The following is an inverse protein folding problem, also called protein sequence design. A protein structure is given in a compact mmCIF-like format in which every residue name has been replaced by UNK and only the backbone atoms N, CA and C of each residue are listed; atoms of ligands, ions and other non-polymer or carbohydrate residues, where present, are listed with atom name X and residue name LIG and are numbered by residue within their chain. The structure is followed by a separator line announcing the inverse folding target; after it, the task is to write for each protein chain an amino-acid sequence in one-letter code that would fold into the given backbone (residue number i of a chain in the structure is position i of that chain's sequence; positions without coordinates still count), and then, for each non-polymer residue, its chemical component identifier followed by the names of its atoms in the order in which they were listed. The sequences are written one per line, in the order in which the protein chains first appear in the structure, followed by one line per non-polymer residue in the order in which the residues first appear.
data_IF_294997396804
#
_entry.id   IF_294997396804
#
_cell.length_a   1.000
_cell.length_b   1.000
_cell.length_c   1.000
_cell.angle_alpha   90.00
_cell.angle_beta   90.00
_cell.angle_gamma   90.00
#
_symmetry.space_group_name_H-M   'P 1'
#
loop_
_entity.id
_entity.type
_entity.pdbx_description
1 polymer ?
#
# COMPACT_ATOMS: atom_id res chain seq x y z
N UNK A 1 -13.98 -8.14 9.94
CA UNK A 1 -12.73 -7.82 10.50
C UNK A 1 -11.68 -6.66 8.90
N UNK A 2 -11.50 -6.16 9.23
CA UNK A 2 -10.59 -4.82 8.59
C UNK A 2 -9.32 -5.38 7.67
N UNK A 3 -9.45 -4.81 6.12
CA UNK A 3 -8.40 -4.94 5.23
C UNK A 3 -7.12 -5.68 6.28
N UNK A 4 -6.78 -4.34 6.52
CA UNK A 4 -5.30 -4.16 7.07
C UNK A 4 -5.13 -5.33 7.72
N UNK A 5 -5.64 -5.95 8.59
CA UNK A 5 -5.96 -7.54 9.55
C UNK A 5 -5.47 -8.41 8.20
N UNK A 6 -6.06 -8.55 7.24
CA UNK A 6 -6.17 -9.74 6.60
C UNK A 6 -4.70 -9.79 6.04
N UNK A 7 -4.43 -8.36 5.03
CA UNK A 7 -2.91 -8.26 4.66
C UNK A 7 -1.92 -8.39 5.51
N UNK A 8 -2.22 -8.24 7.21
CA UNK A 8 -0.80 -8.03 8.47
C UNK A 8 -1.15 -9.87 8.39
N UNK A 9 -2.28 -10.67 8.29
CA UNK A 9 -2.68 -12.01 8.73
C UNK A 9 -1.85 -12.75 7.66
N UNK A 10 -2.00 -12.23 6.44
CA UNK A 10 -1.24 -13.28 5.19
C UNK A 10 0.13 -13.04 5.33
N UNK A 11 0.81 -11.82 5.90
CA UNK A 11 2.11 -11.48 6.03
C UNK A 11 3.00 -12.08 7.13
N UNK A 12 3.12 -13.07 7.46
CA UNK A 12 4.29 -13.31 9.14
C UNK A 12 5.41 -11.80 9.26
N UNK A 13 5.50 -11.38 10.13
CA UNK A 13 6.03 -10.50 10.50
C UNK A 13 7.54 -10.01 10.27
N UNK A 14 8.28 -8.91 10.36
CA UNK A 14 7.48 -7.34 10.00
C UNK A 14 7.48 -6.81 8.75
N UNK A 15 7.24 -6.99 7.61
CA UNK A 15 8.12 -6.22 6.26
C UNK A 15 6.90 -5.16 6.06
N UNK A 16 5.85 -4.71 7.09
CA UNK A 16 4.66 -3.68 6.27
C UNK A 16 4.99 -2.56 7.07
N UNK A 17 5.05 -1.33 6.76
CA UNK A 17 4.99 0.10 7.63
C UNK A 17 3.68 0.54 7.78
N UNK A 18 3.18 1.23 8.67
CA UNK A 18 2.03 1.90 8.07
C UNK A 18 1.96 3.07 7.77
N UNK A 19 1.35 4.23 7.05
CA UNK A 19 1.65 5.25 6.85
C UNK A 19 0.74 5.95 6.91
N UNK A 20 0.43 7.09 7.54
CA UNK A 20 -0.28 7.69 8.08
C UNK A 20 -0.07 9.42 7.92
N UNK A 21 -0.73 10.12 7.54
CA UNK A 21 -0.38 11.76 7.66
C UNK A 21 -0.42 12.75 8.76
N UNK A 22 -0.11 13.43 9.12
CA UNK A 22 -0.18 14.63 10.13
C UNK A 22 -1.83 15.04 10.02
N UNK A 23 -2.64 14.74 11.11
CA UNK A 23 -3.95 15.54 10.84
C UNK A 23 -4.19 17.05 10.21
N UNK A 24 -2.98 17.60 10.60
CA UNK A 24 -2.85 19.32 10.61
C UNK A 24 -2.14 19.40 8.87
N UNK A 25 -1.64 18.37 7.93
CA UNK A 25 -1.51 18.50 6.39
C UNK A 25 -2.10 17.56 6.02
N UNK A 26 -2.79 18.21 4.59
CA UNK A 26 -3.35 17.68 3.52
C UNK A 26 -2.50 16.54 3.01
N UNK A 27 -3.26 15.83 2.12
CA UNK A 27 -2.80 14.62 1.34
C UNK A 27 -3.15 14.71 -0.11
N UNK A 28 -2.53 14.23 -1.28
CA UNK A 28 -3.05 13.56 -2.16
C UNK A 28 -4.12 12.60 -2.21
N UNK A 29 -4.97 12.34 -3.29
CA UNK A 29 -5.73 10.93 -2.88
C UNK A 29 -5.31 10.50 -4.18
N UNK A 30 -5.48 8.84 -4.10
CA UNK A 30 -5.26 8.18 -4.97
C UNK A 30 -6.79 7.33 -5.49
N UNK A 31 -6.59 6.53 -6.31
CA UNK A 31 -7.28 5.76 -6.78
C UNK A 31 -8.83 4.65 -6.60
N UNK A 32 -7.58 4.22 -5.17
CA UNK A 32 -8.24 3.37 -3.99
C UNK A 32 -9.90 3.83 -3.80
N UNK A 33 -10.10 4.99 -3.15
CA UNK A 33 -11.32 5.47 -2.63
C UNK A 33 -12.58 4.99 -3.43
N UNK A 34 -11.89 5.99 -4.73
CA UNK A 34 -12.64 6.01 -6.37
C UNK A 34 -13.12 4.54 -6.68
N UNK A 35 -12.45 3.61 -6.86
CA UNK A 35 -13.17 2.51 -7.43
C UNK A 35 -13.68 1.81 -6.10
N UNK A 36 -13.59 1.54 -5.20
CA UNK A 36 -13.89 1.43 -3.79
C UNK A 36 -15.99 2.03 -3.92
N UNK A 37 -15.97 3.35 -3.83
CA UNK A 37 -17.57 3.84 -4.17
C UNK A 37 -17.91 3.46 -5.53
N UNK A 38 -16.95 3.26 -6.77
CA UNK A 38 -17.70 3.03 -8.02
C UNK A 38 -18.38 1.44 -8.04
N UNK A 39 -17.75 0.77 -7.44
CA UNK A 39 -17.61 -1.03 -7.99
C UNK A 39 -18.10 -1.43 -6.77
N UNK A 40 -18.46 -0.82 -5.43
CA UNK A 40 -18.60 -1.32 -3.88
C UNK A 40 -17.90 -2.68 -3.85
N UNK A 41 -16.65 -2.45 -3.66
CA UNK A 41 -15.33 -3.28 -3.81
C UNK A 41 -15.03 -2.86 -2.23
N UNK A 42 -14.09 -3.24 -1.63
CA UNK A 42 -13.33 -3.14 -0.31
C UNK A 42 -11.65 -3.38 -1.21
N UNK A 43 -11.03 -1.97 -0.82
CA UNK A 43 -9.68 -1.46 -1.41
C UNK A 43 -9.02 -1.47 -0.24
N UNK A 44 -7.94 -1.53 -0.53
CA UNK A 44 -6.70 -1.05 0.44
C UNK A 44 -5.63 -0.56 -0.81
N UNK A 45 -5.14 0.84 -0.19
CA UNK A 45 -3.64 1.29 -0.90
C UNK A 45 -2.38 0.82 0.18
N UNK A 46 -1.32 0.25 -0.80
CA UNK A 46 -0.61 -0.08 -0.39
C UNK A 46 0.54 0.07 -1.65
N UNK A 47 1.72 0.61 -1.12
CA UNK A 47 2.99 1.00 -1.80
C UNK A 47 4.34 1.34 -0.98
N UNK A 48 5.50 1.61 -1.85
CA UNK A 48 6.61 1.00 -1.55
C UNK A 48 7.13 2.92 -1.17
N UNK A 49 8.14 3.09 -0.23
CA UNK A 49 8.34 4.77 0.14
C UNK A 49 9.26 4.84 -0.71
N UNK A 50 9.11 6.12 -0.68
CA UNK A 50 9.92 7.47 -1.68
C UNK A 50 10.11 8.44 -1.37
N UNK A 51 10.66 9.37 -1.59
CA UNK A 51 11.64 10.51 -1.69
C UNK A 51 10.72 11.48 -3.05
N UNK A 52 11.07 12.56 -2.65
CA UNK A 52 10.75 13.60 -3.46
C UNK A 52 9.74 13.11 -4.57
N UNK A 53 8.73 12.56 -4.32
CA UNK A 53 7.51 12.23 -4.95
C UNK A 53 7.26 13.17 -6.16
N UNK A 54 6.75 13.32 -7.75
CA UNK A 54 6.72 14.40 -8.67
C UNK A 54 7.84 15.10 -9.17
N UNK A 55 9.49 14.80 -8.55
CA UNK A 55 10.34 15.40 -8.66
C UNK A 55 11.02 14.50 -10.14
N UNK A 56 11.64 15.49 -11.44
CA UNK A 56 12.20 14.91 -12.22
C UNK A 56 13.23 13.70 -12.21
N UNK A 57 13.61 13.62 -10.38
CA UNK A 57 14.41 12.11 -10.43
C UNK A 57 13.70 11.93 -8.81
N UNK A 58 13.27 10.76 -8.68
CA UNK A 58 12.96 10.35 -7.48
C UNK A 58 13.54 9.35 -7.03
N UNK A 59 13.94 8.79 -5.68
CA UNK A 59 14.51 7.95 -4.50
C UNK A 59 13.58 7.05 -4.08
N UNK A 60 14.19 5.61 -4.29
CA UNK A 60 13.37 4.49 -3.61
C UNK A 60 14.24 3.88 -3.00
N UNK A 61 13.50 2.81 -2.14
CA UNK A 61 14.54 1.22 -1.53
C UNK A 61 14.32 0.55 -2.93
N UNK A 62 15.84 0.00 -2.24
CA UNK A 62 16.27 -1.58 -4.07
C UNK A 62 15.28 -2.64 -3.14
N UNK A 63 15.14 -2.66 -1.89
CA UNK A 63 14.83 -4.01 -1.03
C UNK A 63 13.51 -4.07 -1.28
N UNK A 64 12.40 -2.69 -1.25
CA UNK A 64 11.07 -2.37 -1.09
C UNK A 64 10.61 -3.00 -2.35
N UNK A 65 11.06 -3.34 -3.67
CA UNK A 65 10.89 -3.73 -4.95
C UNK A 65 10.68 -5.44 -4.89
N UNK A 66 11.46 -5.84 -4.13
CA UNK A 66 11.15 -7.35 -3.44
C UNK A 66 10.18 -7.66 -2.93
N UNK A 67 10.17 -6.87 -1.38
CA UNK A 67 9.06 -6.69 -0.52
C UNK A 67 7.42 -6.76 -1.48
N UNK A 68 7.19 -5.79 -2.30
CA UNK A 68 6.23 -5.80 -3.31
C UNK A 68 6.11 -6.66 -3.81
N UNK A 69 7.01 -7.63 -4.51
CA UNK A 69 6.49 -8.67 -5.49
C UNK A 69 5.98 -9.61 -4.47
N UNK A 70 6.84 -10.01 -3.21
CA UNK A 70 6.30 -11.24 -2.73
C UNK A 70 4.91 -11.14 -2.09
N UNK A 71 4.24 -9.92 -1.48
CA UNK A 71 3.14 -8.98 -1.23
C UNK A 71 2.09 -9.14 -2.04
N UNK A 72 2.28 -9.34 -3.38
CA UNK A 72 1.17 -9.24 -4.27
C UNK A 72 1.27 -10.92 -4.57
N UNK A 73 2.83 -11.46 -4.88
CA UNK A 73 2.45 -13.37 -4.72
C UNK A 73 1.59 -13.71 -3.84
N UNK A 74 1.70 -13.45 -2.64
CA UNK A 74 1.02 -14.43 -1.86
C UNK A 74 -0.38 -13.69 -1.63
N UNK A 75 -0.86 -12.82 -1.71
CA UNK A 75 -1.99 -12.17 -2.01
C UNK A 75 -2.96 -13.00 -3.23
N UNK A 76 -1.94 -13.22 -4.33
CA UNK A 76 -2.59 -13.53 -5.42
C UNK A 76 -3.04 -15.20 -5.53
N UNK A 77 -2.51 -16.00 -4.34
CA UNK A 77 -3.20 -17.49 -4.29
C UNK A 77 -4.22 -17.85 -3.32
N UNK A 78 -5.35 -16.90 -3.13
CA UNK A 78 -6.46 -17.35 -2.56
C UNK A 78 -7.76 -17.59 -3.31
N UNK A 79 -7.24 -18.01 -5.06
CA UNK A 79 -8.17 -18.67 -5.15
C UNK A 79 -7.99 -20.39 -5.88
#
# INVERSE_FOLDING_TARGET
MSLDLVVSLICSPPIMQEFVVRNDSPCGSTIGPMLSAKLGLRTIDVGNPQLSMHSIREVGGTDDVGHAIKLFEVGSFER
#
